data_IF_978209971853
#
_entry.id   IF_978209971853
#
_cell.length_a   1.000
_cell.length_b   1.000
_cell.length_c   1.000
_cell.angle_alpha   90.00
_cell.angle_beta   90.00
_cell.angle_gamma   90.00
#
_symmetry.space_group_name_H-M   'P 1'
#
loop_
_entity.id
_entity.type
_entity.pdbx_description
1 polymer ?
#
# COMPACT_ATOMS: atom_id res chain seq x y z
N UNK A 1 -9.31 16.98 21.96
CA UNK A 1 -7.75 15.62 22.54
C UNK A 1 -7.15 14.87 21.13
N UNK A 2 -8.57 14.08 20.93
CA UNK A 2 -8.85 12.98 19.59
C UNK A 2 -8.60 13.55 18.55
N UNK A 3 -8.61 14.71 18.01
CA UNK A 3 -8.09 15.87 16.69
C UNK A 3 -7.12 15.49 16.21
N UNK A 4 -6.14 15.88 17.41
CA UNK A 4 -5.11 16.32 17.07
C UNK A 4 -4.53 14.82 16.90
N UNK A 5 -4.53 14.34 17.61
CA UNK A 5 -4.01 12.70 17.29
C UNK A 5 -4.41 11.87 15.82
N UNK A 6 -5.07 12.47 15.57
CA UNK A 6 -5.77 11.78 14.05
C UNK A 6 -4.88 13.00 12.88
N UNK A 7 -4.56 14.14 13.21
CA UNK A 7 -4.02 14.98 12.46
C UNK A 7 -2.60 14.73 12.39
N UNK A 8 -1.87 14.42 13.62
CA UNK A 8 -1.00 13.29 13.81
C UNK A 8 -0.46 12.25 12.83
N UNK A 9 -1.74 11.26 13.56
CA UNK A 9 -1.50 9.78 12.61
C UNK A 9 -1.53 10.18 10.86
N UNK A 10 -2.75 10.81 10.46
CA UNK A 10 -2.75 11.04 9.02
C UNK A 10 -1.10 11.21 8.38
N UNK A 11 -0.57 12.68 8.89
CA UNK A 11 0.83 12.94 8.61
C UNK A 11 1.97 11.91 8.36
N UNK A 12 1.71 10.92 9.67
CA UNK A 12 3.06 9.89 9.79
C UNK A 12 2.63 8.56 8.24
N UNK A 13 1.22 8.74 8.38
CA UNK A 13 0.85 7.69 7.27
C UNK A 13 1.04 8.10 6.15
N UNK A 14 0.99 9.60 5.62
CA UNK A 14 1.03 9.94 4.43
C UNK A 14 2.49 9.97 4.14
N UNK A 15 3.38 10.13 4.79
CA UNK A 15 4.84 10.29 4.83
C UNK A 15 5.30 8.86 4.63
N UNK A 16 5.10 8.20 5.65
CA UNK A 16 5.24 6.47 4.93
C UNK A 16 4.72 6.22 3.69
N UNK A 17 3.69 6.26 3.05
CA UNK A 17 2.90 6.04 2.23
C UNK A 17 3.94 6.56 0.73
N UNK A 18 4.23 7.73 0.98
CA UNK A 18 4.98 8.85 -0.07
C UNK A 18 6.58 8.11 -0.09
N UNK A 19 7.20 7.84 0.80
CA UNK A 19 8.36 7.07 0.81
C UNK A 19 8.21 5.81 0.28
N UNK A 20 7.09 4.46 0.15
CA UNK A 20 6.99 3.49 -0.06
C UNK A 20 6.69 3.64 -1.42
N UNK A 21 5.78 4.35 -2.22
CA UNK A 21 4.79 4.45 -3.59
C UNK A 21 6.60 4.13 -4.34
N UNK A 22 7.34 4.78 -4.40
CA UNK A 22 8.66 5.12 -5.36
C UNK A 22 9.33 3.90 -5.56
N UNK A 23 9.01 2.75 -4.06
CA UNK A 23 10.57 1.50 -4.08
C UNK A 23 9.98 0.73 -5.01
N UNK A 24 8.68 0.14 -5.28
CA UNK A 24 8.28 -0.47 -6.13
C UNK A 24 8.34 -0.88 -7.40
N UNK A 25 8.61 0.59 -8.27
CA UNK A 25 8.72 0.52 -9.43
C UNK A 25 10.02 0.42 -9.40
N UNK A 26 10.59 1.70 -9.00
CA UNK A 26 12.52 1.00 -8.37
C UNK A 26 13.00 -0.34 -8.45
N UNK A 27 12.36 -0.68 -7.62
CA UNK A 27 13.01 -2.54 -7.82
C UNK A 27 12.48 -3.09 -8.88
N UNK A 28 11.45 -3.03 -9.69
CA UNK A 28 11.48 -3.75 -11.17
C UNK A 28 12.26 -2.69 -12.01
N UNK A 29 12.49 -1.88 -12.34
CA UNK A 29 13.00 -1.40 -13.02
C UNK A 29 14.71 -1.79 -12.80
N UNK A 30 15.20 -2.30 -11.59
CA UNK A 30 16.78 -2.91 -11.48
C UNK A 30 16.43 -4.05 -11.61
N UNK A 31 15.69 -4.72 -11.37
CA UNK A 31 15.27 -6.59 -11.60
C UNK A 31 15.18 -6.77 -13.22
N UNK A 32 14.66 -5.95 -13.88
CA UNK A 32 14.17 -6.37 -14.93
C UNK A 32 14.72 -6.24 -15.84
N UNK A 33 15.02 -6.71 -17.41
CA UNK A 33 16.08 -6.03 -18.48
C UNK A 33 15.13 -5.37 -19.39
N UNK A 34 15.67 -4.39 -20.16
CA UNK A 34 15.04 -3.55 -20.96
C UNK A 34 14.16 -3.81 -21.66
N UNK A 35 13.95 -4.74 -22.24
CA UNK A 35 13.25 -5.50 -23.67
C UNK A 35 11.99 -5.54 -22.97
N UNK A 36 11.61 -5.89 -21.42
CA UNK A 36 10.52 -6.90 -21.04
C UNK A 36 9.81 -5.49 -19.86
N UNK A 37 10.99 -4.32 -19.81
CA UNK A 37 10.82 -3.15 -18.54
C UNK A 37 9.57 -2.88 -18.71
N UNK A 38 8.92 -2.30 -19.90
CA UNK A 38 7.68 -1.39 -20.53
C UNK A 38 6.34 -3.04 -19.27
N UNK A 39 6.21 -4.01 -19.38
CA UNK A 39 5.25 -5.10 -19.63
C UNK A 39 5.66 -5.21 -18.26
N UNK A 40 6.36 -5.23 -16.88
CA UNK A 40 6.31 -5.29 -15.44
C UNK A 40 6.29 -4.14 -14.92
N UNK A 41 6.49 -2.66 -15.67
CA UNK A 41 5.76 -2.08 -14.81
C UNK A 41 4.31 -1.67 -15.31
N UNK A 42 3.79 -1.62 -16.39
CA UNK A 42 2.93 -1.71 -17.15
C UNK A 42 1.95 -2.67 -16.04
N UNK A 43 2.27 -3.79 -15.93
CA UNK A 43 1.40 -5.14 -14.59
C UNK A 43 1.19 -3.95 -13.18
N UNK A 44 2.40 -3.51 -12.77
CA UNK A 44 2.35 -2.67 -11.14
C UNK A 44 1.50 -1.65 -11.28
N UNK A 45 1.49 -0.85 -12.13
CA UNK A 45 0.47 -0.06 -12.50
C UNK A 45 -0.84 -0.30 -12.50
N UNK A 46 -1.13 -1.68 -13.20
CA UNK A 46 -2.83 -1.96 -13.33
C UNK A 46 -2.84 -2.62 -12.15
N UNK A 47 -2.23 -3.10 -11.51
CA UNK A 47 -2.72 -4.13 -9.99
C UNK A 47 -2.90 -2.63 -9.14
N UNK A 48 -2.18 -1.96 -8.97
CA UNK A 48 -2.31 -0.94 -8.32
C UNK A 48 -3.50 -0.45 -8.45
N UNK A 49 -4.04 0.23 -9.83
CA UNK A 49 -4.85 0.91 -9.81
C UNK A 49 -6.39 0.16 -9.95
N UNK A 50 -5.90 -1.58 -10.25
CA UNK A 50 -7.47 -2.30 -9.27
C UNK A 50 -7.49 -2.24 -8.03
N UNK A 51 -6.50 -2.27 -7.18
CA UNK A 51 -6.40 -2.33 -5.73
C UNK A 51 -7.49 -1.04 -5.21
N UNK A 52 -6.71 0.19 -5.70
CA UNK A 52 -7.49 1.33 -5.45
C UNK A 52 -8.97 1.44 -5.98
N UNK A 53 -9.41 0.52 -6.88
CA UNK A 53 -10.89 0.32 -7.17
C UNK A 53 -11.88 -0.39 -6.36
N UNK A 54 -11.01 -1.32 -5.82
CA UNK A 54 -11.54 -2.60 -5.28
C UNK A 54 -11.56 -1.72 -3.41
N UNK A 55 -10.77 -0.89 -3.10
CA UNK A 55 -10.31 -0.93 -1.84
C UNK A 55 -11.48 0.18 -1.21
N UNK A 56 -12.45 1.09 -1.43
CA UNK A 56 -13.14 1.87 -1.25
C UNK A 56 -14.50 1.05 -1.31
N UNK A 57 -14.96 0.00 -1.88
CA UNK A 57 -15.66 -0.89 -1.31
C UNK A 57 -15.39 -1.54 -0.60
N UNK A 58 -14.84 -2.94 -0.28
CA UNK A 58 -14.07 -3.10 0.43
C UNK A 58 -14.00 -2.78 2.13
N UNK A 59 -13.31 -1.58 2.11
CA UNK A 59 -13.18 -0.94 3.22
C UNK A 59 -14.46 -0.29 3.69
N UNK A 60 -15.36 0.11 2.72
CA UNK A 60 -16.88 0.71 3.37
C UNK A 60 -17.82 -0.80 4.11
N UNK A 61 -17.95 -1.74 3.20
CA UNK A 61 -18.36 -3.11 3.88
C UNK A 61 -17.72 -3.27 5.45
N UNK A 62 -16.20 -3.18 5.50
CA UNK A 62 -15.86 -3.81 6.63
C UNK A 62 -15.65 -2.69 7.54
N UNK A 63 -16.26 -1.37 7.29
CA UNK A 63 -16.92 -0.18 8.29
C UNK A 63 -18.14 -0.63 8.88
N UNK A 64 -19.12 -0.56 7.91
CA UNK A 64 -20.77 -1.04 8.26
C UNK A 64 -20.82 -2.69 9.03
N UNK A 65 -20.13 -3.63 8.55
CA UNK A 65 -20.03 -4.79 9.39
C UNK A 65 -19.24 -4.64 10.73
N UNK A 66 -18.10 -4.01 10.90
CA UNK A 66 -17.36 -4.36 12.07
C UNK A 66 -16.91 -3.20 12.91
N UNK A 67 -16.93 -2.29 11.69
CA UNK A 67 -16.71 -0.74 12.29
C UNK A 67 -15.16 -0.36 11.46
N UNK A 68 -14.68 1.03 12.19
CA UNK A 68 -13.43 1.74 11.76
C UNK A 68 -12.14 0.62 12.60
N UNK A 69 -12.67 0.28 13.83
CA UNK A 69 -11.68 -0.34 14.62
C UNK A 69 -11.13 -1.74 14.04
N UNK A 70 -11.30 -2.50 13.14
CA UNK A 70 -11.52 -3.61 12.32
C UNK A 70 -10.72 -3.32 11.51
N UNK A 71 -11.38 -2.17 10.67
CA UNK A 71 -10.50 -1.54 9.50
C UNK A 71 -9.10 -1.47 9.94
N UNK A 72 -8.81 -0.68 10.49
CA UNK A 72 -7.19 -0.15 10.64
C UNK A 72 -6.65 -1.57 11.07
N UNK A 73 -7.19 -2.20 11.78
CA UNK A 73 -6.32 -3.31 12.51
C UNK A 73 -6.05 -4.23 10.87
N UNK A 74 -6.93 -4.44 10.43
CA UNK A 74 -6.74 -5.04 8.86
C UNK A 74 -5.97 -4.90 8.09
N UNK A 75 -5.72 -2.99 7.89
CA UNK A 75 -4.67 -2.10 7.06
C UNK A 75 -3.32 -2.62 7.96
N UNK A 76 -3.12 -2.54 9.17
CA UNK A 76 -1.94 -2.78 9.81
C UNK A 76 -1.38 -4.02 9.58
N UNK A 77 -2.31 -5.22 9.45
CA UNK A 77 -1.43 -6.62 9.16
C UNK A 77 -1.38 -6.54 7.47
N UNK A 78 -1.93 -6.22 6.50
CA UNK A 78 -1.55 -5.92 5.14
C UNK A 78 -0.40 -5.28 4.82
N UNK A 79 -0.19 -4.05 5.54
CA UNK A 79 1.32 -3.12 5.92
C UNK A 79 2.11 -4.17 6.37
N UNK A 80 2.31 -4.91 7.40
CA UNK A 80 3.61 -5.53 7.63
C UNK A 80 3.51 -6.98 6.86
N UNK A 81 2.81 -7.19 6.16
CA UNK A 81 3.15 -8.47 5.09
C UNK A 81 3.48 -7.71 3.99
N UNK A 82 3.22 -6.76 3.69
CA UNK A 82 4.30 -6.26 2.42
C UNK A 82 5.28 -5.51 2.94
N UNK A 83 5.76 -4.95 3.85
CA UNK A 83 7.03 -4.56 4.82
C UNK A 83 7.99 -5.85 4.76
N UNK A 84 7.25 -7.17 5.75
CA UNK A 84 8.53 -8.54 5.59
C UNK A 84 8.48 -9.30 4.05
N UNK A 85 7.58 -8.90 2.72
CA UNK A 85 7.73 -9.08 1.58
C UNK A 85 9.33 -8.14 1.07
N UNK A 86 9.12 -7.19 0.81
CA UNK A 86 10.26 -5.87 0.69
C UNK A 86 11.11 -6.11 1.46
N UNK A 87 11.48 -6.80 2.78
CA UNK A 87 12.78 -7.01 3.66
C UNK A 87 13.19 -8.57 2.56
N UNK A 88 12.34 -9.41 2.28
CA UNK A 88 12.88 -10.94 1.94
C UNK A 88 13.15 -10.36 0.46
N UNK A 89 12.79 -9.97 -0.42
CA UNK A 89 13.18 -9.15 -1.71
C UNK A 89 14.94 -8.99 -1.83
N UNK A 90 15.24 -8.20 -0.72
CA UNK A 90 15.95 -6.61 -0.73
C UNK A 90 17.40 -7.53 0.08
N UNK A 91 16.78 -9.06 0.70
CA UNK A 91 17.90 -9.92 1.44
C UNK A 91 18.96 -10.39 0.03
#
# INVERSE_FOLDING_TARGET
KQYYLFVVAMILLTFGEALAFPQVPVIINQLTPNEVKGKYLGLVNSFGSAGRAIAPLFGGLVIEGFGYRNLFLIAIIFNLEILIIVYLVRL
#
